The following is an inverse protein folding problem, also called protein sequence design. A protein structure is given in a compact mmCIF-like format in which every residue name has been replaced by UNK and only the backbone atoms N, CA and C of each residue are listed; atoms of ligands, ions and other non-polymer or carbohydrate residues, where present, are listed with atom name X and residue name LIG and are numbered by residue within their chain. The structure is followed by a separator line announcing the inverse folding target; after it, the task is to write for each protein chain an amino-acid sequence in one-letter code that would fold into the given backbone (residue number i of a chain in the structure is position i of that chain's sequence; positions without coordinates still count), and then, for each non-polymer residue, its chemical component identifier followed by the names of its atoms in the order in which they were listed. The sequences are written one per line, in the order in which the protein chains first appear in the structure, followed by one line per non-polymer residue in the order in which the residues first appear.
data_IF_581264695765
#
_entry.id   IF_581264695765
#
_cell.length_a   1.000
_cell.length_b   1.000
_cell.length_c   1.000
_cell.angle_alpha   90.00
_cell.angle_beta   90.00
_cell.angle_gamma   90.00
#
_symmetry.space_group_name_H-M   'P 1'
#
loop_
_entity.id
_entity.type
_entity.pdbx_description
1 polymer ?
#
# COMPACT_ATOMS: atom_id res chain seq x y z
N UNK A 1 -64.98 5.80 33.51
CA UNK A 1 -64.33 4.41 34.59
C UNK A 1 -63.51 4.90 35.35
N UNK A 2 -63.82 4.97 36.06
CA UNK A 2 -63.32 4.53 37.61
C UNK A 2 -62.02 3.89 37.52
N UNK A 3 -61.06 3.98 38.42
CA UNK A 3 -61.13 4.94 40.24
C UNK A 3 -60.13 5.30 40.50
N UNK A 4 -60.13 6.81 40.53
CA UNK A 4 -60.01 7.87 41.49
C UNK A 4 -58.91 6.99 42.75
N UNK A 5 -57.74 8.36 42.80
CA UNK A 5 -57.37 8.86 44.16
C UNK A 5 -57.90 9.44 44.55
N UNK A 6 -57.16 9.81 45.97
CA UNK A 6 -57.64 10.41 46.97
C UNK A 6 -57.06 9.77 48.25
N UNK A 7 -57.43 9.80 49.40
CA UNK A 7 -56.15 11.62 50.38
C UNK A 7 -55.47 11.45 51.03
N UNK A 8 -54.81 12.11 52.07
CA UNK A 8 -54.23 12.62 52.86
C UNK A 8 -55.43 13.08 53.87
N UNK A 9 -54.98 13.33 55.40
CA UNK A 9 -53.86 13.62 55.87
C UNK A 9 -53.97 13.94 57.50
N UNK A 10 -53.22 14.02 58.01
CA UNK A 10 -52.83 14.84 59.69
C UNK A 10 -52.61 13.81 60.92
N UNK A 11 -51.79 14.21 61.91
CA UNK A 11 -51.33 15.10 62.34
C UNK A 11 -50.70 14.65 63.61
N UNK A 12 -50.36 15.63 64.70
CA UNK A 12 -49.78 16.08 65.65
C UNK A 12 -49.68 14.51 67.16
N UNK A 13 -48.53 14.34 67.79
CA UNK A 13 -47.72 15.00 68.41
C UNK A 13 -48.29 14.63 69.92
N UNK A 14 -47.51 15.03 71.54
CA UNK A 14 -46.30 14.10 71.74
C UNK A 14 -47.27 14.11 73.57
N UNK A 15 -46.36 13.24 74.58
CA UNK A 15 -46.15 13.10 75.81
C UNK A 15 -45.73 11.72 76.26
N UNK A 16 -44.04 12.35 77.04
CA UNK A 16 -44.16 11.94 78.06
C UNK A 16 -44.50 11.01 78.76
N UNK A 17 -44.23 9.98 80.28
CA UNK A 17 -43.30 10.56 81.11
C UNK A 17 -42.79 8.60 81.75
N UNK A 18 -41.45 9.20 82.47
CA UNK A 18 -40.59 8.82 83.05
C UNK A 18 -41.25 7.10 84.28
N UNK A 19 -40.16 6.28 83.64
CA UNK A 19 -39.63 5.94 84.88
C UNK A 19 -38.11 5.04 85.73
N UNK A 20 -37.33 5.71 86.14
CA UNK A 20 -35.76 4.86 86.24
C UNK A 20 -36.12 3.44 86.69
N UNK A 21 -34.83 2.68 86.36
CA UNK A 21 -33.97 1.84 87.20
C UNK A 21 -32.89 0.89 86.25
N UNK A 22 -31.56 1.16 87.11
CA UNK A 22 -30.83 0.30 86.68
C UNK A 22 -31.23 -1.46 86.54
N UNK A 23 -30.27 -2.02 85.79
CA UNK A 23 -28.62 -2.66 85.76
C UNK A 23 -28.03 -2.85 84.63
N UNK A 24 -26.77 -3.53 84.80
CA UNK A 24 -25.79 -3.77 83.83
C UNK A 24 -26.15 -4.04 82.39
N UNK A 25 -25.52 -3.56 81.36
CA UNK A 25 -25.13 -3.90 79.85
C UNK A 25 -23.62 -3.64 79.69
N UNK A 26 -23.36 -4.35 79.74
CA UNK A 26 -21.73 -5.30 79.32
C UNK A 26 -21.89 -4.12 77.72
N UNK A 27 -20.47 -3.53 77.74
CA UNK A 27 -19.58 -2.89 76.70
C UNK A 27 -19.44 -4.00 75.28
N UNK A 28 -20.00 -3.80 74.27
CA UNK A 28 -19.75 -4.96 73.39
C UNK A 28 -19.30 -3.56 72.32
N UNK A 29 -18.03 -3.78 72.26
CA UNK A 29 -16.66 -3.29 71.15
C UNK A 29 -16.92 -3.58 69.87
N UNK A 30 -17.48 -2.64 69.09
CA UNK A 30 -17.17 -3.84 67.59
C UNK A 30 -15.93 -4.36 67.14
N UNK A 31 -15.72 -5.72 67.03
CA UNK A 31 -15.28 -6.36 66.30
C UNK A 31 -14.85 -6.23 65.02
N UNK A 32 -13.51 -5.34 64.73
CA UNK A 32 -13.50 -5.56 63.46
C UNK A 32 -12.48 -6.71 63.68
N UNK A 33 -12.82 -7.97 62.87
CA UNK A 33 -12.33 -9.06 62.30
C UNK A 33 -11.52 -8.37 60.85
N UNK A 34 -10.55 -8.01 60.60
CA UNK A 34 -9.43 -8.10 60.23
C UNK A 34 -8.92 -9.33 59.83
N UNK A 35 -9.25 -10.01 58.85
CA UNK A 35 -8.92 -10.99 58.56
C UNK A 35 -7.20 -10.88 58.46
N UNK A 36 -5.96 -11.49 59.12
CA UNK A 36 -4.72 -11.09 59.18
C UNK A 36 -4.63 -12.49 58.32
N UNK A 37 -4.17 -11.70 56.80
CA UNK A 37 -3.99 -12.39 55.99
C UNK A 37 -2.88 -12.85 56.33
N UNK A 38 -1.70 -14.21 56.38
CA UNK A 38 -0.76 -14.88 56.22
C UNK A 38 0.09 -14.19 55.32
N UNK A 39 1.17 -13.95 55.93
CA UNK A 39 2.15 -12.72 54.93
C UNK A 39 2.80 -14.15 54.30
N UNK A 40 2.45 -15.49 53.90
CA UNK A 40 3.07 -16.50 53.27
C UNK A 40 1.77 -16.20 51.79
N UNK A 41 0.56 -16.20 51.87
CA UNK A 41 -0.36 -16.04 51.08
C UNK A 41 -0.50 -14.78 50.48
N UNK A 42 -0.04 -13.59 50.91
CA UNK A 42 0.09 -12.48 49.99
C UNK A 42 1.61 -12.69 49.05
N UNK A 43 2.71 -13.45 49.78
CA UNK A 43 3.88 -13.35 49.08
C UNK A 43 3.50 -15.01 48.01
N UNK A 44 2.48 -15.71 47.98
CA UNK A 44 2.25 -16.76 46.63
C UNK A 44 0.96 -15.98 45.83
N UNK A 45 0.40 -15.00 46.83
CA UNK A 45 -0.47 -14.45 45.44
C UNK A 45 0.23 -13.25 44.39
N UNK A 46 1.18 -12.21 45.04
CA UNK A 46 2.27 -11.85 44.48
C UNK A 46 3.04 -12.59 43.34
N UNK A 47 3.66 -13.59 43.69
CA UNK A 47 4.54 -14.63 42.82
C UNK A 47 3.50 -15.30 41.76
N UNK A 48 2.29 -15.04 41.98
CA UNK A 48 1.09 -16.00 40.73
C UNK A 48 0.70 -15.16 40.30
N UNK A 49 0.48 -12.97 40.74
CA UNK A 49 0.53 -12.41 39.43
C UNK A 49 1.96 -11.99 38.86
N UNK A 50 3.18 -12.44 39.08
CA UNK A 50 4.52 -11.98 38.62
C UNK A 50 4.35 -12.98 37.02
N UNK A 51 4.07 -14.48 37.34
CA UNK A 51 3.94 -15.48 36.21
C UNK A 51 2.69 -15.25 35.25
N UNK A 52 1.87 -14.44 35.62
CA UNK A 52 0.86 -14.69 34.66
C UNK A 52 1.22 -13.13 33.52
N UNK A 53 2.00 -12.32 34.54
CA UNK A 53 2.13 -10.90 33.90
C UNK A 53 3.52 -11.34 33.06
N UNK A 54 4.62 -12.03 33.58
CA UNK A 54 5.42 -12.86 32.10
C UNK A 54 5.11 -13.59 31.39
N UNK A 55 3.92 -14.50 31.45
CA UNK A 55 3.52 -15.41 30.63
C UNK A 55 2.88 -14.42 29.56
N UNK A 56 1.86 -13.63 30.32
CA UNK A 56 1.39 -11.89 28.79
C UNK A 56 2.13 -11.43 28.27
N UNK A 57 3.49 -11.12 29.28
CA UNK A 57 4.11 -10.51 28.48
C UNK A 57 5.19 -10.92 26.78
N UNK A 58 5.47 -12.73 27.76
CA UNK A 58 6.29 -13.66 26.86
C UNK A 58 4.87 -13.87 25.65
N UNK A 59 4.18 -13.90 25.82
CA UNK A 59 2.95 -14.15 25.02
C UNK A 59 2.76 -13.08 23.96
N UNK A 60 2.81 -11.82 24.24
CA UNK A 60 3.02 -10.68 23.32
C UNK A 60 4.17 -10.67 22.33
N UNK A 61 5.47 -10.72 23.14
CA UNK A 61 6.28 -10.51 22.51
C UNK A 61 6.29 -11.94 21.22
N UNK A 62 6.03 -13.13 21.60
CA UNK A 62 5.89 -14.03 20.90
C UNK A 62 4.98 -13.73 19.71
N UNK A 63 3.80 -13.18 19.66
CA UNK A 63 2.91 -13.03 18.95
C UNK A 63 3.71 -11.79 17.85
N UNK A 64 4.04 -11.05 18.12
CA UNK A 64 4.72 -9.54 17.41
C UNK A 64 6.09 -10.06 16.98
N UNK A 65 6.92 -11.14 17.25
CA UNK A 65 8.36 -11.69 16.91
C UNK A 65 7.68 -12.41 15.45
N UNK A 66 5.88 -13.19 15.77
CA UNK A 66 5.49 -13.98 14.45
C UNK A 66 5.09 -13.20 13.45
N UNK A 67 4.08 -11.81 13.79
CA UNK A 67 3.93 -11.10 13.14
C UNK A 67 4.67 -10.43 12.40
N UNK A 68 5.92 -10.01 13.00
CA UNK A 68 6.57 -9.32 12.23
C UNK A 68 8.13 -10.77 10.81
N UNK A 69 7.96 -11.73 11.55
CA UNK A 69 7.98 -12.64 10.68
C UNK A 69 7.59 -12.65 9.16
N UNK A 70 6.06 -13.04 9.53
CA UNK A 70 5.00 -13.13 8.48
C UNK A 70 5.18 -11.97 7.42
N UNK A 71 5.54 -10.29 7.85
CA UNK A 71 5.63 -9.53 7.50
C UNK A 71 7.11 -9.52 7.19
N UNK A 72 7.73 -9.57 7.29
CA UNK A 72 9.15 -9.96 6.61
C UNK A 72 9.12 -10.86 5.31
N UNK A 73 8.70 -11.89 5.96
CA UNK A 73 7.83 -13.09 4.64
C UNK A 73 7.47 -12.26 3.30
N UNK A 74 6.70 -11.65 3.80
CA UNK A 74 5.57 -11.35 2.65
C UNK A 74 6.70 -10.35 1.73
N UNK A 75 7.21 -9.55 2.83
CA UNK A 75 8.02 -7.75 2.06
C UNK A 75 9.52 -8.95 1.28
N UNK A 76 9.82 -9.72 1.23
CA UNK A 76 10.97 -10.33 0.45
C UNK A 76 10.35 -11.24 -0.33
N UNK A 77 9.26 -12.14 -0.14
CA UNK A 77 8.20 -12.71 -1.57
C UNK A 77 8.38 -11.28 -2.69
N UNK A 78 7.98 -10.64 -2.38
CA UNK A 78 7.77 -9.16 -3.29
C UNK A 78 9.09 -8.45 -3.59
N UNK A 79 9.99 -8.54 -2.89
CA UNK A 79 11.21 -8.37 -3.53
C UNK A 79 11.99 -8.90 -4.24
N UNK A 80 11.76 -9.94 -4.40
CA UNK A 80 12.07 -11.26 -4.79
C UNK A 80 11.54 -10.92 -6.48
N UNK A 81 9.86 -11.37 -6.34
CA UNK A 81 8.87 -11.27 -7.47
C UNK A 81 9.84 -9.53 -8.26
N UNK A 82 10.16 -8.56 -7.67
CA UNK A 82 10.32 -7.40 -8.11
C UNK A 82 11.77 -7.45 -8.92
N UNK A 83 12.94 -8.18 -8.44
CA UNK A 83 14.20 -8.55 -8.02
C UNK A 83 14.26 -9.63 -9.86
N UNK A 84 13.08 -10.23 -10.20
CA UNK A 84 12.73 -11.75 -11.12
C UNK A 84 12.59 -10.57 -12.14
N UNK A 85 11.27 -9.63 -12.13
CA UNK A 85 10.09 -8.47 -13.06
C UNK A 85 11.47 -7.95 -13.80
N UNK A 86 12.20 -7.46 -12.82
CA UNK A 86 13.46 -6.13 -13.09
C UNK A 86 15.03 -6.04 -13.67
N UNK A 87 15.24 -7.40 -13.22
CA UNK A 87 16.58 -8.15 -13.33
C UNK A 87 17.39 -7.86 -14.15
N UNK A 88 16.37 -7.26 -15.64
CA UNK A 88 16.84 -7.33 -17.09
C UNK A 88 17.13 -5.62 -16.74
N UNK A 89 16.33 -4.72 -16.41
CA UNK A 89 16.15 -3.20 -16.77
C UNK A 89 17.13 -2.55 -17.49
N UNK A 90 18.40 -2.83 -16.38
CA UNK A 90 19.82 -1.75 -16.45
C UNK A 90 20.22 -2.48 -18.19
N UNK A 91 20.08 -4.07 -18.08
CA UNK A 91 20.75 -4.14 -19.37
C UNK A 91 19.69 -3.94 -20.85
N UNK A 92 18.10 -4.28 -20.64
CA UNK A 92 17.55 -3.26 -21.71
C UNK A 92 17.82 -2.02 -21.85
N UNK A 93 17.98 -1.20 -21.02
CA UNK A 93 18.02 0.14 -20.60
C UNK A 93 19.56 0.53 -21.90
N UNK A 94 20.86 -0.02 -21.54
CA UNK A 94 21.33 -0.02 -22.20
C UNK A 94 21.84 -0.87 -23.98
N UNK A 95 20.53 -1.79 -23.98
CA UNK A 95 20.21 -1.85 -25.56
C UNK A 95 19.63 -0.92 -26.20
N UNK A 96 18.64 0.01 -25.53
CA UNK A 96 17.78 0.68 -26.20
C UNK A 96 18.72 1.67 -27.40
N UNK A 97 19.39 2.24 -26.61
CA UNK A 97 20.57 2.88 -27.62
C UNK A 97 20.80 2.53 -29.20
N UNK A 98 21.04 0.93 -29.33
CA UNK A 98 21.34 -0.11 -30.16
C UNK A 98 20.63 -0.35 -31.07
N UNK A 99 19.25 -0.62 -30.88
CA UNK A 99 17.77 -0.46 -31.45
C UNK A 99 17.48 0.80 -32.08
N UNK A 100 17.89 2.32 -31.21
CA UNK A 100 17.23 3.32 -31.96
C UNK A 100 18.77 3.72 -33.16
N UNK A 101 19.41 2.91 -32.97
CA UNK A 101 20.58 2.68 -34.21
C UNK A 101 20.50 2.54 -35.56
N UNK A 102 19.71 1.43 -35.22
CA UNK A 102 19.09 0.58 -36.49
C UNK A 102 17.89 1.58 -36.71
N UNK A 103 16.86 1.89 -35.81
CA UNK A 103 15.49 2.53 -36.74
C UNK A 103 16.39 3.81 -36.91
N UNK A 104 17.36 4.60 -37.03
CA UNK A 104 17.92 6.02 -37.48
C UNK A 104 19.01 5.69 -38.94
N UNK A 105 19.13 4.11 -38.71
CA UNK A 105 19.49 3.61 -40.30
C UNK A 105 18.77 3.47 -41.65
N UNK A 106 17.45 2.93 -41.08
CA UNK A 106 16.43 3.57 -42.01
C UNK A 106 15.88 4.04 -42.14
N UNK A 107 15.60 4.74 -41.12
CA UNK A 107 14.93 6.40 -41.41
C UNK A 107 16.23 7.45 -42.74
N UNK A 108 17.37 7.00 -42.48
CA UNK A 108 18.63 7.94 -43.21
C UNK A 108 18.81 6.99 -44.94
N UNK A 109 18.06 6.01 -45.14
CA UNK A 109 18.66 4.98 -45.81
C UNK A 109 17.82 5.78 -47.25
N UNK A 110 18.59 5.88 -48.04
CA UNK A 110 17.68 5.84 -49.56
C UNK A 110 16.86 4.92 -50.14
N UNK A 111 15.97 4.51 -49.84
CA UNK A 111 14.53 3.78 -50.19
C UNK A 111 14.53 3.46 -51.18
N UNK A 112 15.01 4.49 -52.16
CA UNK A 112 14.53 5.11 -53.62
C UNK A 112 15.87 4.66 -54.35
N UNK A 113 16.84 4.00 -53.69
CA UNK A 113 18.11 3.50 -54.20
C UNK A 113 17.84 1.96 -54.54
N UNK A 114 17.63 0.78 -55.76
CA UNK A 114 17.19 -0.03 -55.82
C UNK A 114 18.64 -1.11 -55.08
N UNK A 115 19.93 -0.46 -55.22
CA UNK A 115 21.21 -1.60 -55.24
C UNK A 115 20.95 -1.03 -53.71
N UNK A 116 20.22 -0.57 -52.50
CA UNK A 116 20.30 -0.33 -51.00
C UNK A 116 19.22 -1.46 -50.77
N UNK A 117 18.29 -1.46 -51.41
CA UNK A 117 17.04 -2.41 -51.58
C UNK A 117 17.37 -3.82 -50.34
N UNK A 118 18.60 -4.49 -50.89
CA UNK A 118 18.43 -5.70 -50.32
C UNK A 118 19.21 -5.09 -48.80
N UNK A 119 20.16 -4.14 -48.55
CA UNK A 119 20.52 -3.86 -47.40
C UNK A 119 19.73 -3.57 -46.54
N UNK A 120 18.74 -2.28 -46.67
CA UNK A 120 17.46 -1.72 -45.76
C UNK A 120 16.31 -3.18 -45.38
N UNK A 121 16.26 -4.32 -46.45
CA UNK A 121 15.47 -5.20 -46.12
C UNK A 121 16.09 -6.54 -45.06
N UNK A 122 17.58 -6.21 -44.83
CA UNK A 122 18.01 -7.13 -43.79
C UNK A 122 18.31 -6.40 -42.69
N UNK A 123 18.25 -5.24 -42.23
CA UNK A 123 18.44 -4.13 -41.76
C UNK A 123 17.16 -3.95 -40.90
N UNK A 124 15.99 -4.28 -41.44
CA UNK A 124 14.98 -3.88 -41.30
C UNK A 124 14.30 -5.69 -40.49
N UNK A 125 14.85 -6.65 -41.20
CA UNK A 125 14.54 -7.67 -40.36
C UNK A 125 15.48 -7.89 -39.37
N UNK A 126 16.48 -7.23 -38.96
CA UNK A 126 17.59 -7.34 -37.70
C UNK A 126 16.78 -7.15 -36.87
N UNK A 127 15.72 -5.99 -36.75
CA UNK A 127 15.33 -4.37 -36.26
C UNK A 127 13.98 -5.52 -35.51
N UNK A 128 13.48 -6.08 -37.07
CA UNK A 128 12.44 -6.86 -35.86
C UNK A 128 13.02 -8.04 -35.15
N UNK A 129 13.61 -8.87 -35.85
CA UNK A 129 14.12 -10.14 -34.61
C UNK A 129 14.05 -9.64 -33.32
N UNK A 130 15.31 -8.55 -33.23
CA UNK A 130 15.58 -7.79 -31.96
C UNK A 130 14.36 -7.38 -31.88
N UNK A 131 13.36 -6.87 -31.98
CA UNK A 131 12.26 -6.71 -31.04
C UNK A 131 11.48 -7.78 -31.04
N UNK A 132 11.22 -8.56 -31.43
CA UNK A 132 10.74 -9.84 -31.34
C UNK A 132 11.61 -10.90 -29.76
N UNK A 133 13.00 -10.67 -30.16
CA UNK A 133 13.41 -11.01 -28.80
C UNK A 133 13.24 -10.52 -27.40
N UNK A 134 13.24 -9.19 -27.47
CA UNK A 134 13.10 -8.22 -26.59
C UNK A 134 11.20 -8.44 -26.06
N UNK A 135 10.40 -8.44 -26.75
CA UNK A 135 9.09 -8.44 -26.24
C UNK A 135 9.08 -9.78 -25.39
N UNK A 136 9.83 -11.02 -25.89
CA UNK A 136 9.44 -12.34 -24.79
C UNK A 136 10.35 -12.27 -23.45
N UNK A 137 11.48 -11.05 -23.30
CA UNK A 137 11.70 -10.64 -21.71
C UNK A 137 10.23 -9.55 -21.42
N UNK A 138 9.37 -9.22 -21.71
CA UNK A 138 8.28 -8.34 -21.42
C UNK A 138 8.33 -7.00 -22.05
N UNK A 139 9.51 -6.21 -22.44
CA UNK A 139 9.69 -5.65 -23.09
C UNK A 139 8.60 -5.28 -24.54
N UNK A 140 8.06 -4.06 -24.31
CA UNK A 140 6.66 -3.55 -25.33
C UNK A 140 7.07 -2.10 -25.44
N UNK A 141 7.28 -1.59 -27.03
CA UNK A 141 7.32 -0.33 -27.63
C UNK A 141 5.78 0.22 -27.70
N UNK A 142 6.40 1.44 -27.57
CA UNK A 142 5.37 2.84 -27.36
C UNK A 142 5.71 3.61 -28.33
N UNK A 143 5.12 3.16 -29.32
CA UNK A 143 4.88 3.91 -30.72
C UNK A 143 3.49 4.70 -31.58
N UNK A 144 2.56 4.40 -30.54
CA UNK A 144 1.25 4.95 -31.53
C UNK A 144 1.42 6.28 -31.67
N UNK A 145 0.57 6.56 -32.68
CA UNK A 145 0.39 8.33 -32.68
C UNK A 145 -1.69 8.18 -33.06
N UNK A 146 -1.79 9.28 -32.80
CA UNK A 146 -3.58 10.13 -32.68
C UNK A 146 -3.83 9.27 -31.34
N UNK A 147 -3.16 8.99 -30.70
CA UNK A 147 -3.66 8.44 -29.06
C UNK A 147 -3.59 9.88 -28.18
N UNK A 148 -4.30 10.47 -27.35
CA UNK A 148 -3.94 10.54 -26.49
C UNK A 148 -2.92 10.82 -25.43
N UNK A 149 -2.46 12.13 -25.29
CA UNK A 149 -1.02 12.39 -24.62
C UNK A 149 -1.26 11.82 -23.55
N UNK A 150 -0.34 10.48 -22.94
CA UNK A 150 -0.47 10.02 -21.54
C UNK A 150 1.29 9.90 -20.85
N UNK A 151 1.32 11.03 -19.62
CA UNK A 151 2.95 11.77 -19.27
C UNK A 151 3.41 10.22 -19.15
N UNK A 152 2.59 9.12 -18.66
CA UNK A 152 3.38 7.87 -17.75
C UNK A 152 4.35 7.24 -19.12
N UNK A 153 3.98 7.30 -20.00
CA UNK A 153 4.26 6.63 -21.17
C UNK A 153 5.21 7.58 -22.30
N UNK A 154 4.68 8.49 -22.56
CA UNK A 154 4.90 9.72 -23.50
C UNK A 154 5.48 10.94 -22.82
N UNK A 155 6.69 11.26 -23.38
CA UNK A 155 7.49 13.10 -23.55
C UNK A 155 7.08 13.90 -24.69
N UNK A 156 6.69 14.56 -24.31
CA UNK A 156 6.23 15.66 -25.30
C UNK A 156 6.91 16.31 -25.60
N UNK A 157 8.07 16.36 -26.52
CA UNK A 157 9.56 17.56 -26.67
C UNK A 157 9.00 18.61 -27.87
N UNK A 158 7.67 18.92 -28.58
CA UNK A 158 7.30 20.10 -29.21
C UNK A 158 5.35 19.84 -29.74
N UNK A 159 5.49 21.27 -29.65
CA UNK A 159 3.67 20.86 -29.92
C UNK A 159 3.46 21.55 -31.81
N UNK A 160 2.41 21.09 -32.42
CA UNK A 160 2.96 21.02 -34.02
C UNK A 160 1.52 21.63 -34.19
N UNK A 161 1.23 22.81 -35.19
CA UNK A 161 -0.38 22.87 -35.35
C UNK A 161 -0.44 21.78 -36.74
N UNK A 162 -1.69 20.99 -36.77
CA UNK A 162 -1.81 20.31 -37.52
C UNK A 162 -3.18 20.07 -37.05
N UNK A 163 -4.23 19.56 -38.63
CA UNK A 163 -5.54 19.13 -38.60
C UNK A 163 -5.78 17.72 -38.80
N UNK A 164 -4.29 16.72 -38.37
CA UNK A 164 -4.83 15.22 -38.82
C UNK A 164 -5.04 14.25 -38.07
N UNK A 165 -4.77 15.40 -36.80
CA UNK A 165 -5.35 14.52 -35.68
C UNK A 165 -5.55 15.40 -34.53
N UNK A 166 -6.80 14.98 -33.70
CA UNK A 166 -7.20 15.77 -32.45
C UNK A 166 -6.15 16.88 -31.67
N UNK A 167 -6.35 17.83 -31.62
CA UNK A 167 -5.64 18.62 -30.23
C UNK A 167 -5.30 17.58 -28.59
N UNK A 168 -4.27 17.97 -28.57
CA UNK A 168 -3.84 17.06 -27.37
C UNK A 168 -3.65 16.03 -27.71
N UNK A 169 -3.39 15.10 -29.22
CA UNK A 169 -2.91 13.94 -29.24
C UNK A 169 -1.72 13.64 -29.72
N UNK A 170 -0.64 12.68 -29.83
CA UNK A 170 0.30 12.35 -30.29
C UNK A 170 0.23 12.38 -31.72
N UNK A 171 1.00 13.51 -32.59
CA UNK A 171 0.67 13.78 -33.68
C UNK A 171 1.95 12.90 -34.78
N UNK A 172 3.22 12.73 -33.79
CA UNK A 172 4.71 11.65 -34.26
C UNK A 172 5.40 11.40 -33.40
N UNK A 173 6.06 10.36 -33.28
CA UNK A 173 7.12 9.78 -32.56
C UNK A 173 8.38 9.84 -32.91
N UNK A 174 8.99 11.07 -32.00
CA UNK A 174 10.27 10.94 -32.64
C UNK A 174 11.31 10.39 -32.40
N UNK A 175 11.14 9.32 -31.29
CA UNK A 175 11.95 8.46 -30.41
C UNK A 175 10.92 7.78 -29.31
N UNK A 176 11.11 5.79 -30.40
CA UNK A 176 10.02 5.11 -29.56
C UNK A 176 10.67 4.88 -28.36
N UNK A 177 9.45 4.91 -27.30
CA UNK A 177 8.87 4.91 -25.43
C UNK A 177 9.13 2.94 -25.92
N UNK A 178 9.64 2.56 -24.41
CA UNK A 178 9.76 0.97 -24.29
C UNK A 178 9.67 1.12 -22.53
N UNK A 179 8.40 -0.41 -22.58
CA UNK A 179 8.19 -0.37 -21.00
C UNK A 179 8.27 -2.19 -20.75
N UNK A 180 9.14 -2.04 -19.57
CA UNK A 180 9.15 -3.13 -19.18
C UNK A 180 8.17 -4.34 -18.22
N UNK A 181 7.38 -5.20 -18.35
CA UNK A 181 6.85 -5.25 -17.51
C UNK A 181 5.42 -4.67 -17.03
N UNK A 182 5.10 -3.91 -17.89
CA UNK A 182 4.23 -2.41 -17.69
C UNK A 182 5.12 -1.26 -16.93
N UNK A 183 6.31 -1.47 -16.60
CA UNK A 183 6.75 0.01 -15.74
C UNK A 183 7.70 0.45 -17.21
N UNK A 184 7.25 2.27 -17.54
CA UNK A 184 8.27 2.36 -18.18
C UNK A 184 9.76 2.54 -17.92
N UNK A 185 10.39 2.22 -18.54
CA UNK A 185 11.91 2.18 -19.14
C UNK A 185 12.03 3.62 -19.60
N UNK A 186 11.82 3.66 -20.44
CA UNK A 186 11.89 5.23 -21.63
C UNK A 186 10.90 5.14 -21.78
N UNK A 187 10.65 7.07 -21.82
CA UNK A 187 9.24 7.53 -22.35
C UNK A 187 9.29 7.95 -24.01
N UNK A 188 8.83 7.64 -25.06
CA UNK A 188 8.65 7.82 -25.73
C UNK A 188 8.63 9.53 -26.24
N UNK A 189 9.47 9.85 -27.11
CA UNK A 189 9.58 11.24 -27.36
C UNK A 189 9.07 11.83 -28.97
N UNK A 190 7.64 12.33 -27.97
CA UNK A 190 6.52 12.70 -29.25
C UNK A 190 6.72 14.20 -29.56
N UNK A 191 5.75 14.47 -30.85
CA UNK A 191 5.39 16.23 -31.02
C UNK A 191 3.92 15.47 -30.52
N UNK A 192 3.18 17.05 -30.47
CA UNK A 192 1.73 17.02 -30.08
C UNK A 192 1.02 17.57 -30.73
N UNK A 193 -0.02 16.90 -31.37
CA UNK A 193 -1.30 18.30 -32.26
C UNK A 193 -1.82 19.32 -31.31
N UNK A 194 -1.73 20.84 -31.91
CA UNK A 194 -1.87 21.63 -31.31
C UNK A 194 -3.05 22.21 -32.43
N UNK A 195 -4.42 22.76 -31.99
CA UNK A 195 -5.27 23.18 -32.71
C UNK A 195 -4.71 24.74 -33.46
N UNK A 196 -4.90 24.51 -34.81
CA UNK A 196 -4.83 25.74 -35.57
C UNK A 196 -5.43 27.17 -34.76
#
# INVERSE_FOLDING_TARGET
MSSKEQKTPEGQAPEEIITEQHDDVEAVEPEVSAEQVDPRDEKIANLEAQLAEAQKREREVMLRAKADEDNLRRRTEQDIEKAHKFALEKFVNELLPVIDSLDRALEVADKANPELAPMVEGIELTLKSMLDVVRKFGVEVIADTNVPLDPNVHQAIAMVESEDVAAGNVLAVMQKGYTLNGRTIRAAMVTVAKAK
#
